data_IF_436469313671
#
_entry.id   IF_436469313671
#
_cell.length_a   1.000
_cell.length_b   1.000
_cell.length_c   1.000
_cell.angle_alpha   90.00
_cell.angle_beta   90.00
_cell.angle_gamma   90.00
#
_symmetry.space_group_name_H-M   'P 1'
#
loop_
_entity.id
_entity.type
_entity.pdbx_description
1 polymer ?
#
# COMPACT_ATOMS: atom_id res chain seq x y z
N UNK A 1 -40.18 18.85 -10.22
CA UNK A 1 -39.54 18.43 -10.91
C UNK A 1 -39.09 18.43 -10.44
N UNK A 2 -39.35 18.06 -10.88
CA UNK A 2 -38.59 17.57 -11.08
C UNK A 2 -37.76 17.04 -10.61
N UNK A 3 -38.12 17.30 -10.61
CA UNK A 3 -37.76 16.58 -10.89
C UNK A 3 -36.87 16.19 -10.58
N UNK A 4 -36.82 16.30 -10.41
CA UNK A 4 -36.16 15.75 -10.56
C UNK A 4 -35.67 15.34 -10.22
N UNK A 5 -36.36 15.63 -10.63
CA UNK A 5 -35.35 15.19 -10.09
C UNK A 5 -34.56 14.78 -9.84
N UNK A 6 -34.80 14.80 -10.01
CA UNK A 6 -34.15 14.06 -9.85
C UNK A 6 -33.50 13.80 -9.11
N UNK A 7 -33.69 14.28 -8.22
CA UNK A 7 -33.18 13.93 -8.25
C UNK A 7 -33.01 13.45 -7.98
N UNK A 8 -33.09 12.65 -7.89
CA UNK A 8 -32.20 11.67 -8.10
C UNK A 8 -31.90 10.96 -7.86
N UNK A 9 -32.27 10.54 -7.98
CA UNK A 9 -32.30 9.72 -8.36
C UNK A 9 -31.76 9.25 -8.22
N UNK A 10 -31.26 8.85 -8.36
CA UNK A 10 -31.18 7.90 -9.24
C UNK A 10 -31.06 7.08 -9.53
N UNK A 11 -31.01 7.02 -9.97
CA UNK A 11 -31.12 6.19 -10.88
C UNK A 11 -31.39 5.40 -11.39
N UNK A 12 -31.01 5.07 -11.29
CA UNK A 12 -30.88 3.47 -11.91
C UNK A 12 -30.02 3.38 -12.15
N UNK A 13 -29.72 4.18 -11.03
CA UNK A 13 -28.37 3.72 -11.85
C UNK A 13 -28.10 3.09 -12.09
N UNK A 14 -28.03 2.52 -11.75
CA UNK A 14 -27.45 1.50 -12.46
C UNK A 14 -26.86 1.65 -13.58
N UNK A 15 -27.55 1.96 -14.56
CA UNK A 15 -27.08 1.97 -15.67
C UNK A 15 -25.86 3.00 -15.93
N UNK A 16 -25.57 4.02 -14.27
CA UNK A 16 -24.86 4.62 -14.62
C UNK A 16 -23.55 4.27 -14.71
N UNK A 17 -23.51 3.01 -13.75
CA UNK A 17 -22.06 2.14 -13.67
C UNK A 17 -21.80 1.77 -14.95
N UNK A 18 -22.27 1.88 -15.76
CA UNK A 18 -21.87 1.76 -17.12
C UNK A 18 -20.81 2.02 -17.81
N UNK A 19 -20.85 3.65 -16.75
CA UNK A 19 -20.03 4.01 -18.06
C UNK A 19 -18.44 4.60 -17.45
N UNK A 20 -18.44 3.69 -16.13
CA UNK A 20 -16.98 3.52 -15.82
C UNK A 20 -16.14 2.67 -16.78
N UNK A 21 -14.90 3.10 -16.62
CA UNK A 21 -13.75 2.30 -17.57
C UNK A 21 -13.54 1.25 -17.23
N UNK A 22 -13.68 0.61 -18.25
CA UNK A 22 -13.27 -0.91 -18.17
C UNK A 22 -11.71 -1.05 -18.18
N UNK A 23 -11.39 -1.87 -16.90
CA UNK A 23 -9.66 -2.30 -17.19
C UNK A 23 -9.61 -3.76 -17.15
N UNK A 24 -8.27 -4.31 -17.67
CA UNK A 24 -8.02 -5.73 -17.70
C UNK A 24 -8.41 -5.86 -16.50
N UNK A 25 -8.66 -7.39 -16.67
CA UNK A 25 -8.92 -8.48 -15.44
C UNK A 25 -7.61 -8.80 -15.54
N UNK A 26 -7.09 -8.79 -14.35
CA UNK A 26 -5.87 -9.35 -14.17
C UNK A 26 -4.82 -8.69 -14.51
N UNK A 27 -4.68 -7.59 -14.91
CA UNK A 27 -3.39 -7.01 -15.24
C UNK A 27 -2.06 -6.85 -14.49
N UNK A 28 -2.21 -7.37 -13.23
CA UNK A 28 -1.33 -7.68 -12.35
C UNK A 28 -0.64 -6.71 -11.88
N UNK A 29 -1.02 -5.05 -11.96
CA UNK A 29 -0.46 -4.36 -11.71
C UNK A 29 -1.31 -4.20 -9.32
N UNK A 30 -0.39 -2.92 -9.31
CA UNK A 30 -0.59 -3.07 -7.73
C UNK A 30 -1.73 -2.23 -7.75
N UNK A 31 -1.85 -2.27 -6.43
CA UNK A 31 -3.13 -1.35 -5.45
C UNK A 31 -2.40 -1.53 -3.99
N UNK A 32 -3.19 -0.41 -3.69
CA UNK A 32 -2.62 -0.19 -1.82
C UNK A 32 -3.90 0.11 -1.19
N UNK A 33 -3.70 -0.49 -0.34
CA UNK A 33 -4.78 -0.19 1.13
C UNK A 33 -4.06 0.01 2.31
N UNK A 34 -4.93 0.77 2.63
CA UNK A 34 -4.19 1.27 4.30
C UNK A 34 -5.40 0.82 5.25
N UNK A 35 -6.33 -0.10 4.58
CA UNK A 35 -7.16 -0.18 5.62
C UNK A 35 -6.69 -1.12 7.34
N UNK A 36 -5.60 -2.05 6.99
CA UNK A 36 -5.17 -2.34 8.29
C UNK A 36 -3.57 -1.35 8.78
N UNK A 37 -3.55 -0.22 8.60
CA UNK A 37 -2.57 0.44 9.08
C UNK A 37 -2.43 0.58 10.71
N UNK A 38 -1.79 0.16 11.33
CA UNK A 38 -1.53 0.00 12.70
C UNK A 38 -1.22 1.63 13.09
N UNK A 39 -1.86 1.67 14.68
CA UNK A 39 -1.53 3.01 15.21
C UNK A 39 -0.20 3.41 15.96
N UNK A 40 0.63 4.36 15.16
CA UNK A 40 1.70 4.71 15.33
C UNK A 40 2.73 4.60 14.22
N UNK A 41 2.10 4.08 13.05
CA UNK A 41 2.88 3.43 12.14
C UNK A 41 1.66 4.00 11.02
N UNK A 42 1.08 4.72 11.07
CA UNK A 42 0.11 5.37 10.25
C UNK A 42 0.60 6.60 9.44
N UNK A 43 -0.01 7.14 8.09
CA UNK A 43 0.23 8.06 7.46
C UNK A 43 0.39 9.61 8.89
N UNK A 44 -0.62 9.89 9.17
CA UNK A 44 -0.38 10.79 10.60
C UNK A 44 0.79 11.28 10.74
N UNK A 45 1.63 10.02 10.94
CA UNK A 45 2.84 10.01 11.64
C UNK A 45 3.85 10.71 10.73
N UNK A 46 3.85 10.83 9.74
CA UNK A 46 4.89 10.85 8.74
C UNK A 46 4.61 12.95 8.22
N UNK A 47 5.96 12.95 8.21
CA UNK A 47 6.18 14.36 7.84
C UNK A 47 5.79 14.28 6.72
N UNK A 48 5.80 16.15 6.24
CA UNK A 48 5.26 16.47 4.90
C UNK A 48 6.16 15.52 3.72
N UNK A 49 7.55 15.51 4.08
CA UNK A 49 8.53 14.86 2.54
C UNK A 49 8.33 13.57 2.84
N UNK A 50 8.08 12.76 3.78
CA UNK A 50 7.83 11.19 3.73
C UNK A 50 6.41 10.83 2.77
N UNK A 51 5.75 12.13 3.40
CA UNK A 51 4.28 11.40 2.32
C UNK A 51 4.13 11.87 1.15
N UNK A 52 4.91 13.08 0.80
CA UNK A 52 5.53 13.49 -0.73
C UNK A 52 6.49 12.00 -1.71
N UNK A 53 7.18 11.66 -0.51
CA UNK A 53 8.17 10.93 -1.19
C UNK A 53 7.44 9.20 -1.56
N UNK A 54 6.52 9.09 -0.05
CA UNK A 54 5.88 7.71 -0.32
C UNK A 54 4.90 7.80 -1.35
N UNK A 55 4.08 8.76 -1.73
CA UNK A 55 3.71 8.61 -2.96
C UNK A 55 3.79 8.77 -4.30
N UNK A 56 5.33 9.52 -4.45
CA UNK A 56 5.34 9.66 -5.74
C UNK A 56 6.43 8.57 -5.80
N UNK A 57 6.82 7.64 -5.03
CA UNK A 57 7.57 6.28 -5.34
C UNK A 57 6.21 5.36 -5.12
N UNK A 58 5.05 5.30 -5.25
CA UNK A 58 4.36 4.46 -5.21
C UNK A 58 3.49 4.52 -6.44
N UNK A 59 3.54 6.25 -6.51
CA UNK A 59 2.63 6.46 -8.13
C UNK A 59 3.82 5.65 -9.06
N UNK A 60 5.19 5.36 -9.18
CA UNK A 60 6.19 5.08 -10.04
C UNK A 60 5.62 3.25 -10.02
N UNK A 61 5.34 2.81 -8.92
CA UNK A 61 4.87 1.46 -8.84
C UNK A 61 3.52 0.89 -9.24
N UNK A 62 3.03 1.61 -9.50
CA UNK A 62 1.96 1.20 -10.11
C UNK A 62 1.80 1.10 -11.30
N UNK A 63 2.91 1.57 -12.10
CA UNK A 63 3.04 1.59 -13.24
C UNK A 63 3.95 0.44 -13.86
N UNK A 64 3.85 -0.94 -12.70
CA UNK A 64 4.64 -2.30 -12.84
C UNK A 64 3.34 -3.37 -12.70
N UNK A 65 3.84 -4.60 -13.19
CA UNK A 65 2.97 -5.74 -12.68
C UNK A 65 3.71 -6.00 -11.71
N UNK A 66 3.23 -6.92 -10.36
CA UNK A 66 4.01 -7.42 -9.85
C UNK A 66 5.49 -8.09 -10.13
N UNK A 67 5.16 -8.74 -10.82
CA UNK A 67 6.27 -9.66 -11.91
C UNK A 67 7.28 -8.89 -11.99
N UNK A 68 6.99 -7.56 -12.99
CA UNK A 68 8.00 -6.90 -12.98
C UNK A 68 8.33 -6.01 -11.89
N UNK A 69 7.92 -5.72 -11.05
CA UNK A 69 8.10 -5.08 -9.97
C UNK A 69 9.05 -6.04 -9.25
N UNK A 70 9.02 -7.18 -9.15
CA UNK A 70 10.08 -8.11 -8.42
C UNK A 70 11.29 -8.35 -9.29
N UNK A 71 11.74 -7.62 -10.37
CA UNK A 71 12.71 -7.81 -10.72
C UNK A 71 13.91 -6.28 -10.23
N UNK A 72 12.89 -5.83 -9.66
CA UNK A 72 13.49 -4.40 -8.85
C UNK A 72 14.21 -4.91 -7.68
N UNK A 73 15.30 -3.74 -7.23
CA UNK A 73 16.24 -4.18 -6.59
C UNK A 73 15.41 -3.17 -5.15
N UNK A 74 15.25 -3.96 -3.48
CA UNK A 74 14.67 -3.58 -2.44
C UNK A 74 15.03 -2.41 -2.63
N UNK A 75 16.34 -1.59 -2.86
CA UNK A 75 16.67 -0.39 -2.59
C UNK A 75 16.35 1.14 -3.46
N UNK A 76 15.67 0.37 -5.18
CA UNK A 76 14.94 1.22 -5.96
C UNK A 76 13.71 1.18 -5.83
N UNK A 77 12.35 0.92 -6.58
CA UNK A 77 11.23 0.39 -6.15
C UNK A 77 11.03 -1.06 -6.46
N UNK A 78 11.76 -2.18 -5.86
CA UNK A 78 11.53 -3.05 -5.44
C UNK A 78 11.22 -3.23 -3.91
N UNK A 79 10.97 -4.74 -3.70
CA UNK A 79 11.08 -5.15 -1.84
C UNK A 79 11.67 -6.42 -1.63
N UNK A 80 11.27 -6.74 -0.23
CA UNK A 80 12.22 -7.98 0.24
C UNK A 80 11.17 -8.45 0.76
N UNK A 81 11.46 -9.78 1.65
CA UNK A 81 10.62 -10.42 2.48
C UNK A 81 11.29 -10.58 3.97
N UNK A 82 10.95 -10.19 4.84
CA UNK A 82 11.44 -10.31 5.93
C UNK A 82 10.53 -10.86 6.77
N UNK A 83 11.49 -11.91 7.48
CA UNK A 83 10.52 -12.86 8.97
C UNK A 83 9.90 -11.92 9.60
N UNK A 84 8.53 -12.19 9.92
CA UNK A 84 8.15 -11.71 11.18
C UNK A 84 8.98 -11.79 12.60
N UNK A 85 9.33 -12.14 12.93
CA UNK A 85 10.55 -11.84 14.19
C UNK A 85 11.55 -10.43 13.96
N UNK A 86 11.44 -9.85 13.15
CA UNK A 86 12.33 -9.10 13.07
C UNK A 86 11.87 -7.73 13.05
N UNK A 87 10.46 -7.50 12.94
CA UNK A 87 9.36 -6.31 13.48
C UNK A 87 9.44 -6.08 14.80
N UNK A 88 9.50 -4.91 15.07
CA UNK A 88 9.32 -4.51 16.38
C UNK A 88 8.32 -4.79 17.18
N UNK A 89 6.91 -4.24 16.13
CA UNK A 89 5.72 -4.12 16.60
C UNK A 89 5.09 -5.54 16.39
N UNK A 90 3.79 -5.78 17.49
CA UNK A 90 3.06 -6.93 17.24
C UNK A 90 1.96 -6.62 16.07
N UNK A 91 2.06 -7.63 15.24
CA UNK A 91 0.50 -7.55 14.40
C UNK A 91 -0.56 -8.42 15.06
N UNK A 92 -1.90 -7.33 14.31
CA UNK A 92 -2.92 -8.04 14.91
C UNK A 92 -2.85 -9.70 14.49
N UNK A 93 -4.04 -10.65 15.25
CA UNK A 93 -3.46 -11.95 15.41
C UNK A 93 -4.01 -12.28 14.00
N UNK A 94 -5.11 -11.95 13.30
CA UNK A 94 -5.88 -12.14 12.31
C UNK A 94 -5.07 -12.12 10.98
N UNK A 95 -4.03 -11.11 11.34
CA UNK A 95 -3.24 -10.98 10.43
C UNK A 95 -1.69 -11.17 10.15
N UNK A 96 -1.08 -11.80 11.02
CA UNK A 96 -0.10 -12.18 11.26
C UNK A 96 0.68 -13.39 10.04
N UNK A 97 1.23 -13.08 9.86
CA UNK A 97 2.33 -13.99 8.59
C UNK A 97 3.33 -14.25 9.30
N UNK A 98 4.25 -15.41 8.34
CA UNK A 98 5.83 -15.76 8.84
C UNK A 98 6.52 -14.06 8.13
N UNK A 99 5.81 -13.92 7.67
CA UNK A 99 6.87 -12.96 6.50
C UNK A 99 6.46 -11.62 6.05
N UNK A 100 6.80 -10.39 5.73
CA UNK A 100 6.45 -9.50 5.77
C UNK A 100 6.66 -8.46 4.60
N UNK A 101 6.01 -8.41 3.16
CA UNK A 101 6.90 -7.78 2.39
C UNK A 101 7.25 -6.43 2.46
N UNK A 102 8.25 -5.91 2.27
CA UNK A 102 8.84 -4.41 2.72
C UNK A 102 9.26 -3.36 1.16
N UNK A 103 8.47 -2.39 1.80
CA UNK A 103 9.28 -1.40 0.88
C UNK A 103 9.78 -0.40 1.15
N UNK A 104 10.51 0.63 0.25
CA UNK A 104 11.10 2.05 1.39
C UNK A 104 10.27 3.40 0.04
N UNK A 105 9.90 4.02 1.19
CA UNK A 105 9.54 5.20 1.08
C UNK A 105 9.94 6.32 0.84
N UNK A 106 10.90 6.47 1.75
CA UNK A 106 11.99 8.03 1.72
C UNK A 106 13.18 7.86 2.24
N UNK A 107 14.17 7.47 1.67
CA UNK A 107 15.55 6.86 1.44
C UNK A 107 15.54 5.34 1.88
N UNK A 108 15.85 4.99 2.76
CA UNK A 108 16.05 3.95 3.96
C UNK A 108 14.45 3.62 4.31
N UNK A 109 14.21 3.96 4.38
CA UNK A 109 12.39 4.27 5.43
C UNK A 109 12.02 3.27 4.98
N UNK A 110 11.21 2.10 5.69
CA UNK A 110 10.76 0.97 4.98
C UNK A 110 9.03 1.41 5.26
N UNK A 111 8.29 0.69 4.30
CA UNK A 111 6.86 0.38 4.96
C UNK A 111 6.74 -1.18 4.36
N UNK A 112 5.83 -1.96 5.56
CA UNK A 112 6.05 -2.92 5.11
C UNK A 112 4.31 -3.57 5.57
N UNK A 113 4.21 -4.83 5.05
CA UNK A 113 3.17 -5.29 5.06
C UNK A 113 2.47 -6.63 3.99
N UNK A 114 0.88 -6.96 3.81
CA UNK A 114 1.26 -8.58 3.12
C UNK A 114 0.51 -8.23 1.67
N UNK A 115 0.59 -8.76 0.51
CA UNK A 115 -0.36 -8.67 -0.33
C UNK A 115 -0.61 -10.04 -0.53
N UNK A 116 -2.16 -9.35 -0.97
CA UNK A 116 -2.84 -10.65 -1.30
C UNK A 116 -3.85 -10.50 -2.65
N UNK A 117 -3.91 -11.45 -3.41
CA UNK A 117 -4.42 -10.87 -4.80
C UNK A 117 -3.03 -9.94 -5.36
N UNK A 118 -3.66 -8.58 -6.07
CA UNK A 118 -2.81 -7.74 -5.98
C UNK A 118 -2.78 -6.69 -5.77
N UNK A 119 -3.22 -6.62 -4.22
CA UNK A 119 -3.56 -5.32 -3.22
C UNK A 119 -2.29 -5.97 -2.46
N UNK A 120 -1.39 -4.82 -2.02
CA UNK A 120 -0.88 -4.15 -0.83
C UNK A 120 -0.97 -4.11 0.26
N UNK A 121 -1.73 -4.53 1.37
CA UNK A 121 -2.03 -3.76 2.96
C UNK A 121 -1.02 -3.87 3.11
N UNK A 122 -0.81 -2.59 4.14
CA UNK A 122 0.21 -1.62 4.58
C UNK A 122 0.09 -1.92 5.69
N UNK A 123 0.99 -2.36 7.12
CA UNK A 123 0.70 -2.57 8.78
C UNK A 123 1.42 -1.61 9.15
N UNK A 124 2.65 -0.94 8.74
CA UNK A 124 3.32 -0.22 9.46
C UNK A 124 3.89 0.79 8.07
N UNK A 125 4.73 1.85 8.86
CA UNK A 125 5.05 3.12 8.07
C UNK A 125 5.79 3.70 9.20
N UNK A 126 7.73 3.18 8.48
CA UNK A 126 8.32 3.95 9.62
C UNK A 126 8.61 5.06 9.23
N UNK A 127 8.17 5.98 10.42
CA UNK A 127 8.55 7.19 10.21
C UNK A 127 10.29 7.54 10.77
N UNK A 128 10.75 6.83 11.54
CA UNK A 128 12.17 7.32 12.42
C UNK A 128 12.51 6.31 12.30
N UNK A 129 14.08 6.80 12.01
CA UNK A 129 14.85 5.48 11.63
C UNK A 129 14.71 4.10 13.06
N UNK A 130 14.54 3.10 12.77
CA UNK A 130 14.89 2.14 13.71
C UNK A 130 13.75 1.44 14.51
N UNK A 131 12.59 2.45 14.38
CA UNK A 131 11.34 1.90 14.88
C UNK A 131 10.60 0.82 14.79
N UNK A 132 10.66 0.48 13.20
CA UNK A 132 10.05 -1.30 13.14
C UNK A 132 11.29 -2.21 12.99
N UNK A 133 12.38 -1.98 12.70
CA UNK A 133 13.13 -3.12 12.58
C UNK A 133 14.35 -2.23 12.89
N UNK A 134 15.80 -2.67 13.14
CA UNK A 134 16.86 -2.50 13.57
C UNK A 134 17.67 -2.90 12.07
N UNK A 135 18.25 -1.68 11.15
CA UNK A 135 18.02 -1.56 9.48
C UNK A 135 19.86 -1.38 9.46
N UNK A 136 20.26 -3.47 10.09
CA UNK A 136 21.84 -3.68 8.97
C UNK A 136 22.67 -3.41 10.59
N UNK A 137 22.57 -2.96 11.65
CA UNK A 137 23.12 -3.22 12.38
C UNK A 137 24.07 -4.18 12.42
N UNK A 138 24.94 -4.11 12.33
CA UNK A 138 25.81 -4.86 12.30
C UNK A 138 26.51 -5.19 12.96
#
# INVERSE_FOLDING_TARGET
>A
MAKGKRRGQPPKATDQELSVPKVPEDDGHLLLSFRHIQPRFGVDEMSERQRSEFLIKWAKRCGFTWTELGLHTKHGLGYEMLPRSQFKPTPPEALTEDKYMVFRHDANLPFAGFKAGDTFYVLWIETRYGDLYDHGKK
#
